data_IF_365850085398
#
_entry.id   IF_365850085398
#
_cell.length_a   1.000
_cell.length_b   1.000
_cell.length_c   1.000
_cell.angle_alpha   90.00
_cell.angle_beta   90.00
_cell.angle_gamma   90.00
#
_symmetry.space_group_name_H-M   'P 1'
#
loop_
_entity.id
_entity.type
_entity.pdbx_description
1 polymer ?
2 non-polymer ?
3 non-polymer ?
4 water ?
#
# COMPACT_ATOMS: atom_id res chain seq x y z
N UNK A 1 -9.97 -10.40 14.62
CA UNK A 1 -10.21 -9.92 13.27
C UNK A 1 -11.57 -10.39 12.88
N UNK A 2 -12.40 -9.48 12.36
CA UNK A 2 -13.80 -9.81 12.11
C UNK A 2 -13.97 -10.76 10.94
N UNK A 3 -13.04 -10.71 10.00
CA UNK A 3 -13.13 -11.54 8.82
C UNK A 3 -12.40 -12.79 9.16
N UNK A 4 -12.89 -13.95 8.70
CA UNK A 4 -12.40 -15.27 9.12
C UNK A 4 -11.90 -16.05 7.95
N UNK A 5 -11.24 -17.20 8.20
CA UNK A 5 -10.62 -17.93 7.13
C UNK A 5 -11.63 -18.47 6.15
N UNK A 6 -11.22 -18.55 4.90
CA UNK A 6 -12.08 -19.01 3.84
C UNK A 6 -13.25 -18.07 3.47
N UNK A 7 -13.30 -16.89 3.99
CA UNK A 7 -14.42 -16.03 3.67
C UNK A 7 -14.15 -15.19 2.44
N UNK A 8 -15.23 -14.76 1.79
CA UNK A 8 -15.16 -13.93 0.60
C UNK A 8 -15.65 -12.53 0.93
N UNK A 9 -14.77 -11.57 0.72
CA UNK A 9 -15.01 -10.20 1.07
C UNK A 9 -15.15 -9.44 -0.27
N UNK A 10 -16.27 -8.76 -0.43
CA UNK A 10 -16.60 -8.09 -1.71
C UNK A 10 -16.71 -6.63 -1.45
N UNK A 11 -15.92 -5.82 -2.17
CA UNK A 11 -15.98 -4.39 -2.02
C UNK A 11 -16.78 -3.79 -3.19
N UNK A 12 -17.61 -2.79 -2.90
CA UNK A 12 -18.34 -2.11 -3.95
C UNK A 12 -18.43 -0.62 -3.67
N UNK A 13 -18.53 0.14 -4.75
CA UNK A 13 -18.39 1.56 -4.66
C UNK A 13 -18.19 2.16 -6.08
N UNK A 14 -17.57 3.31 -6.04
CA UNK A 14 -17.36 4.21 -7.20
C UNK A 14 -15.85 4.16 -7.55
N UNK A 15 -15.30 5.20 -8.19
CA UNK A 15 -13.90 5.15 -8.64
C UNK A 15 -12.94 4.88 -7.46
N UNK A 16 -13.29 5.40 -6.31
CA UNK A 16 -12.38 5.28 -5.16
C UNK A 16 -12.18 3.80 -4.82
N UNK A 17 -13.22 2.99 -5.00
CA UNK A 17 -13.11 1.56 -4.85
C UNK A 17 -12.56 0.84 -6.12
N UNK A 18 -13.05 1.21 -7.31
CA UNK A 18 -12.63 0.62 -8.58
C UNK A 18 -11.09 0.68 -8.73
N UNK A 19 -10.56 1.92 -8.76
CA UNK A 19 -9.16 2.19 -9.05
C UNK A 19 -8.56 1.32 -10.19
N UNK A 20 -9.27 1.18 -11.31
CA UNK A 20 -8.82 0.34 -12.42
C UNK A 20 -8.89 -1.16 -12.24
N UNK A 21 -9.79 -1.65 -11.42
CA UNK A 21 -9.88 -3.09 -11.22
C UNK A 21 -10.31 -3.82 -12.53
N UNK A 22 -10.10 -5.13 -12.58
CA UNK A 22 -10.39 -5.90 -13.81
C UNK A 22 -11.88 -6.10 -13.91
N UNK A 23 -12.46 -5.78 -15.07
CA UNK A 23 -13.87 -5.95 -15.30
C UNK A 23 -14.15 -7.11 -16.25
N UNK A 24 -15.23 -7.86 -15.99
CA UNK A 24 -16.17 -7.77 -14.87
C UNK A 24 -15.74 -8.41 -13.56
N UNK A 25 -14.81 -9.36 -13.60
CA UNK A 25 -14.60 -10.28 -12.45
C UNK A 25 -14.09 -9.58 -11.18
N UNK A 26 -13.15 -8.65 -11.32
CA UNK A 26 -12.62 -7.94 -10.17
C UNK A 26 -11.90 -8.79 -9.12
N UNK A 27 -11.28 -9.89 -9.52
CA UNK A 27 -10.80 -10.85 -8.55
C UNK A 27 -9.46 -11.47 -8.94
N UNK A 28 -8.60 -11.58 -7.92
CA UNK A 28 -7.26 -12.16 -8.01
C UNK A 28 -6.09 -11.28 -7.53
N UNK A 29 -4.93 -11.91 -7.36
CA UNK A 29 -3.76 -11.34 -6.65
C UNK A 29 -2.75 -10.41 -7.39
N UNK A 30 -2.83 -10.40 -8.73
CA UNK A 30 -1.82 -9.79 -9.63
C UNK A 30 -2.37 -8.58 -10.47
N UNK A 31 -3.23 -7.73 -9.87
CA UNK A 31 -3.68 -6.51 -10.55
C UNK A 31 -5.18 -6.36 -10.74
N UNK A 32 -5.91 -7.46 -10.70
CA UNK A 32 -7.35 -7.39 -10.87
C UNK A 32 -8.07 -6.54 -9.79
N UNK A 33 -7.43 -6.34 -8.67
CA UNK A 33 -8.03 -5.54 -7.57
C UNK A 33 -7.87 -4.04 -7.72
N UNK A 34 -7.10 -3.57 -8.72
CA UNK A 34 -6.99 -2.12 -8.93
C UNK A 34 -5.84 -1.66 -8.09
N UNK A 35 -5.59 -0.34 -8.05
CA UNK A 35 -4.38 0.12 -7.46
C UNK A 35 -4.58 1.03 -6.28
N UNK A 36 -5.68 0.88 -5.57
CA UNK A 36 -5.99 1.80 -4.46
C UNK A 36 -6.24 1.02 -3.17
N UNK A 37 -7.18 1.49 -2.33
CA UNK A 37 -7.32 1.03 -0.94
C UNK A 37 -7.73 -0.41 -0.92
N UNK A 38 -8.52 -0.84 -1.86
CA UNK A 38 -8.91 -2.24 -1.84
C UNK A 38 -7.68 -3.17 -1.99
N UNK A 39 -6.82 -2.86 -2.95
CA UNK A 39 -5.58 -3.66 -3.08
C UNK A 39 -4.66 -3.55 -1.88
N UNK A 40 -4.63 -2.40 -1.23
CA UNK A 40 -3.79 -2.23 -0.09
C UNK A 40 -4.34 -3.05 1.06
N UNK A 41 -5.64 -3.03 1.28
CA UNK A 41 -6.22 -3.90 2.33
C UNK A 41 -5.86 -5.34 2.12
N UNK A 42 -6.01 -5.82 0.89
CA UNK A 42 -5.74 -7.24 0.56
C UNK A 42 -4.27 -7.54 0.76
N UNK A 43 -3.40 -6.63 0.35
CA UNK A 43 -2.01 -6.75 0.62
C UNK A 43 -1.60 -6.81 2.05
N UNK A 44 -2.17 -5.93 2.85
CA UNK A 44 -1.84 -5.95 4.25
C UNK A 44 -2.40 -7.19 4.92
N UNK A 45 -3.57 -7.65 4.51
CA UNK A 45 -4.09 -8.86 5.15
C UNK A 45 -3.23 -10.07 4.84
N UNK A 46 -2.75 -10.13 3.60
CA UNK A 46 -1.92 -11.21 3.19
C UNK A 46 -0.56 -11.14 3.86
N UNK A 47 -0.05 -9.95 4.10
CA UNK A 47 1.27 -9.79 4.69
C UNK A 47 1.26 -10.18 6.15
N UNK A 48 0.14 -9.87 6.82
CA UNK A 48 0.09 -10.07 8.26
C UNK A 48 -0.74 -11.28 8.73
N UNK A 49 -1.76 -11.62 7.94
CA UNK A 49 -2.56 -12.82 8.05
C UNK A 49 -2.63 -13.71 6.81
N UNK A 50 -1.49 -14.18 6.32
CA UNK A 50 -1.47 -14.98 5.13
C UNK A 50 -2.30 -16.23 5.24
N UNK A 51 -2.33 -16.83 6.43
CA UNK A 51 -3.15 -17.97 6.66
C UNK A 51 -4.66 -17.81 6.67
N UNK A 52 -5.17 -16.59 6.75
CA UNK A 52 -6.60 -16.46 6.76
C UNK A 52 -7.29 -16.89 5.45
N UNK A 53 -6.57 -16.98 4.38
CA UNK A 53 -7.14 -17.57 3.17
C UNK A 53 -8.39 -16.84 2.65
N UNK A 54 -8.41 -15.53 2.71
CA UNK A 54 -9.61 -14.80 2.27
C UNK A 54 -9.61 -14.54 0.78
N UNK A 55 -10.79 -14.56 0.17
CA UNK A 55 -10.94 -14.21 -1.22
C UNK A 55 -11.51 -12.79 -1.24
N UNK A 56 -11.03 -11.93 -2.14
CA UNK A 56 -11.47 -10.57 -2.14
C UNK A 56 -11.87 -10.23 -3.58
N UNK A 57 -12.98 -9.53 -3.73
CA UNK A 57 -13.51 -9.19 -5.03
C UNK A 57 -13.75 -7.68 -5.03
N UNK A 58 -13.37 -7.01 -6.12
CA UNK A 58 -13.54 -5.60 -6.24
C UNK A 58 -14.58 -5.34 -7.32
N UNK A 59 -15.73 -4.88 -6.89
CA UNK A 59 -16.81 -4.58 -7.82
C UNK A 59 -17.06 -3.06 -7.95
N UNK A 60 -16.08 -2.23 -7.61
CA UNK A 60 -16.20 -0.81 -7.78
C UNK A 60 -16.33 -0.41 -9.25
N UNK A 61 -17.11 0.65 -9.51
CA UNK A 61 -17.24 1.21 -10.85
C UNK A 61 -17.22 2.71 -10.78
N UNK A 62 -16.18 3.27 -11.43
CA UNK A 62 -16.04 4.69 -11.55
C UNK A 62 -17.32 5.36 -12.04
N UNK A 63 -17.70 6.46 -11.41
CA UNK A 63 -18.89 7.17 -11.79
C UNK A 63 -20.16 6.80 -11.03
N UNK A 64 -20.16 5.66 -10.35
CA UNK A 64 -21.40 5.25 -9.77
C UNK A 64 -21.92 6.09 -8.61
N UNK A 65 -23.24 6.20 -8.59
CA UNK A 65 -23.99 6.60 -7.42
C UNK A 65 -24.66 5.38 -6.79
N UNK A 66 -25.40 5.59 -5.72
CA UNK A 66 -26.13 4.46 -5.15
C UNK A 66 -27.23 3.94 -6.12
N UNK A 67 -27.73 4.81 -7.00
CA UNK A 67 -28.74 4.36 -7.98
C UNK A 67 -28.11 3.41 -8.92
N UNK A 68 -26.86 3.67 -9.26
CA UNK A 68 -26.16 2.73 -10.11
C UNK A 68 -25.86 1.39 -9.40
N UNK A 69 -25.50 1.44 -8.13
CA UNK A 69 -25.34 0.24 -7.31
C UNK A 69 -26.64 -0.65 -7.32
N UNK A 70 -27.77 -0.05 -7.02
CA UNK A 70 -29.03 -0.77 -7.05
C UNK A 70 -29.23 -1.47 -8.39
N UNK A 71 -28.94 -0.80 -9.52
CA UNK A 71 -29.22 -1.40 -10.84
C UNK A 71 -28.37 -2.61 -11.11
N UNK A 72 -27.18 -2.70 -10.51
CA UNK A 72 -26.33 -3.88 -10.72
C UNK A 72 -26.17 -4.81 -9.50
N UNK A 73 -26.94 -4.60 -8.48
CA UNK A 73 -26.75 -5.26 -7.19
C UNK A 73 -26.92 -6.76 -7.30
N UNK A 74 -27.91 -7.19 -8.06
CA UNK A 74 -28.18 -8.62 -8.20
C UNK A 74 -27.00 -9.40 -8.78
N UNK A 75 -26.48 -8.92 -9.89
CA UNK A 75 -25.42 -9.63 -10.58
C UNK A 75 -24.07 -9.42 -9.89
N UNK A 76 -23.82 -8.24 -9.34
CA UNK A 76 -22.47 -7.88 -8.84
C UNK A 76 -22.28 -8.09 -7.38
N UNK A 77 -23.36 -8.23 -6.59
CA UNK A 77 -23.23 -8.53 -5.20
C UNK A 77 -23.90 -9.86 -4.87
N UNK A 78 -25.21 -9.94 -5.01
CA UNK A 78 -25.95 -11.13 -4.55
C UNK A 78 -25.45 -12.39 -5.20
N UNK A 79 -25.29 -12.34 -6.51
CA UNK A 79 -24.86 -13.49 -7.31
C UNK A 79 -23.44 -13.92 -7.08
N UNK A 80 -22.63 -13.12 -6.41
CA UNK A 80 -21.26 -13.46 -6.06
C UNK A 80 -21.21 -14.20 -4.74
N UNK A 81 -22.36 -14.30 -4.05
CA UNK A 81 -22.45 -15.02 -2.78
C UNK A 81 -21.37 -14.66 -1.81
N UNK A 82 -21.16 -13.37 -1.62
CA UNK A 82 -20.08 -13.02 -0.70
C UNK A 82 -20.41 -13.33 0.72
N UNK A 83 -19.40 -13.39 1.58
CA UNK A 83 -19.61 -13.47 3.00
C UNK A 83 -19.64 -12.17 3.62
N UNK A 84 -18.83 -11.23 3.11
CA UNK A 84 -18.76 -9.90 3.66
C UNK A 84 -18.91 -8.91 2.47
N UNK A 85 -19.68 -7.86 2.68
CA UNK A 85 -19.83 -6.84 1.66
C UNK A 85 -19.44 -5.52 2.27
N UNK A 86 -18.51 -4.79 1.62
CA UNK A 86 -18.11 -3.47 2.03
C UNK A 86 -18.64 -2.45 0.97
N UNK A 87 -19.31 -1.39 1.41
CA UNK A 87 -19.92 -0.47 0.50
C UNK A 87 -19.33 0.83 0.83
N UNK A 88 -18.91 1.62 -0.18
CA UNK A 88 -18.56 3.01 0.00
C UNK A 88 -19.10 3.81 -1.17
N UNK A 89 -20.16 4.54 -0.91
CA UNK A 89 -20.93 5.18 -1.96
C UNK A 89 -21.48 6.49 -1.43
N UNK A 90 -21.64 7.49 -2.31
CA UNK A 90 -22.15 8.78 -1.86
C UNK A 90 -21.38 9.93 -2.47
N UNK A 91 -20.09 9.69 -2.81
CA UNK A 91 -19.28 10.81 -3.31
C UNK A 91 -19.97 11.41 -4.56
N UNK A 92 -20.32 10.58 -5.53
CA UNK A 92 -20.87 11.05 -6.79
C UNK A 92 -22.32 11.54 -6.60
N UNK A 93 -23.06 10.82 -5.78
CA UNK A 93 -24.44 11.21 -5.38
C UNK A 93 -24.46 12.69 -5.03
N UNK A 94 -23.43 13.11 -4.29
CA UNK A 94 -23.26 14.45 -3.84
C UNK A 94 -22.58 15.33 -4.89
N UNK A 95 -21.47 14.85 -5.46
CA UNK A 95 -20.60 15.76 -6.28
C UNK A 95 -21.32 16.29 -7.48
N UNK A 96 -22.11 15.42 -8.12
CA UNK A 96 -22.93 15.89 -9.28
C UNK A 96 -23.83 17.11 -8.98
N UNK A 97 -24.33 17.21 -7.73
CA UNK A 97 -25.11 18.39 -7.27
C UNK A 97 -24.31 19.65 -7.35
N UNK A 98 -22.99 19.52 -7.31
CA UNK A 98 -22.10 20.66 -7.26
C UNK A 98 -21.32 20.92 -8.53
N UNK A 99 -20.93 19.87 -9.26
CA UNK A 99 -20.20 20.06 -10.50
C UNK A 99 -21.08 20.13 -11.74
N UNK A 100 -22.28 19.55 -11.67
CA UNK A 100 -23.28 19.69 -12.75
C UNK A 100 -24.60 20.11 -12.13
N UNK A 101 -24.63 21.27 -11.52
CA UNK A 101 -25.80 21.66 -10.72
C UNK A 101 -27.13 21.73 -11.49
N UNK A 102 -27.07 21.78 -12.81
CA UNK A 102 -28.28 21.97 -13.58
C UNK A 102 -28.72 20.71 -14.26
N UNK A 103 -27.94 19.64 -14.13
CA UNK A 103 -28.33 18.33 -14.69
C UNK A 103 -28.94 17.51 -13.53
N UNK A 104 -30.14 17.90 -13.12
CA UNK A 104 -30.70 17.35 -11.87
C UNK A 104 -30.93 15.85 -11.84
N UNK A 105 -31.24 15.24 -12.98
CA UNK A 105 -31.42 13.81 -13.04
C UNK A 105 -30.13 13.05 -12.71
N UNK A 106 -28.98 13.69 -12.82
CA UNK A 106 -27.75 13.09 -12.34
C UNK A 106 -27.54 13.07 -10.79
N UNK A 107 -28.27 13.94 -10.12
CA UNK A 107 -28.17 14.10 -8.70
C UNK A 107 -28.91 12.94 -8.06
N UNK A 108 -28.33 12.42 -6.96
CA UNK A 108 -29.08 11.53 -6.05
C UNK A 108 -29.19 12.23 -4.72
N UNK A 109 -30.38 12.75 -4.47
CA UNK A 109 -30.58 13.60 -3.33
C UNK A 109 -30.73 12.70 -2.08
N UNK A 110 -30.85 13.31 -0.94
CA UNK A 110 -30.73 12.53 0.42
C UNK A 110 -31.84 11.56 0.58
N UNK A 111 -33.03 11.87 0.03
CA UNK A 111 -34.11 10.94 0.09
C UNK A 111 -33.90 9.68 -0.70
N UNK A 112 -33.44 9.84 -1.92
CA UNK A 112 -33.20 8.75 -2.74
C UNK A 112 -31.99 7.94 -2.15
N UNK A 113 -31.01 8.69 -1.65
CA UNK A 113 -29.78 8.06 -1.16
C UNK A 113 -30.12 7.14 0.06
N UNK A 114 -30.78 7.72 1.02
CA UNK A 114 -31.17 6.96 2.26
C UNK A 114 -32.02 5.81 1.93
N UNK A 115 -33.05 6.02 1.09
CA UNK A 115 -33.96 4.97 0.76
C UNK A 115 -33.31 3.86 0.01
N UNK A 116 -32.50 4.20 -0.96
CA UNK A 116 -31.83 3.14 -1.76
C UNK A 116 -30.75 2.38 -0.92
N UNK A 117 -29.89 3.10 -0.23
CA UNK A 117 -28.78 2.44 0.51
C UNK A 117 -29.46 1.57 1.56
N UNK A 118 -30.42 2.12 2.29
CA UNK A 118 -31.18 1.34 3.23
C UNK A 118 -31.71 0.00 2.65
N UNK A 119 -32.35 0.08 1.51
CA UNK A 119 -32.94 -1.06 0.91
C UNK A 119 -31.85 -2.09 0.53
N UNK A 120 -30.72 -1.64 -0.02
CA UNK A 120 -29.63 -2.61 -0.40
C UNK A 120 -29.06 -3.30 0.85
N UNK A 121 -28.93 -2.59 1.95
CA UNK A 121 -28.35 -3.15 3.14
C UNK A 121 -29.32 -4.17 3.74
N UNK A 122 -30.59 -3.78 3.85
CA UNK A 122 -31.63 -4.68 4.33
C UNK A 122 -31.79 -5.91 3.48
N UNK A 123 -31.71 -5.80 2.20
CA UNK A 123 -31.82 -6.99 1.40
C UNK A 123 -30.58 -7.93 1.52
N UNK A 124 -29.41 -7.32 1.72
CA UNK A 124 -28.15 -8.05 1.72
C UNK A 124 -27.85 -8.70 3.13
N UNK A 125 -28.23 -8.04 4.20
CA UNK A 125 -27.93 -8.45 5.57
C UNK A 125 -28.27 -9.94 5.82
N UNK A 126 -29.44 -10.41 5.44
CA UNK A 126 -29.67 -11.81 5.84
C UNK A 126 -28.94 -12.82 4.99
N UNK A 127 -28.29 -12.39 3.89
CA UNK A 127 -27.68 -13.30 2.91
C UNK A 127 -26.16 -13.48 3.09
N UNK A 128 -25.60 -12.77 4.00
CA UNK A 128 -24.18 -12.73 4.17
C UNK A 128 -23.88 -12.79 5.60
N UNK A 129 -22.59 -12.93 5.88
CA UNK A 129 -22.12 -12.98 7.22
C UNK A 129 -22.00 -11.65 7.83
N UNK A 130 -21.68 -10.62 7.05
CA UNK A 130 -21.51 -9.27 7.60
C UNK A 130 -21.43 -8.22 6.46
N UNK A 131 -21.67 -6.98 6.84
CA UNK A 131 -21.70 -5.80 5.98
C UNK A 131 -20.85 -4.74 6.66
N UNK A 132 -19.98 -4.08 5.84
CA UNK A 132 -19.21 -2.93 6.27
C UNK A 132 -19.65 -1.70 5.51
N UNK A 133 -20.11 -0.69 6.21
CA UNK A 133 -20.55 0.50 5.57
C UNK A 133 -19.53 1.58 5.83
N UNK A 134 -18.95 2.08 4.73
CA UNK A 134 -17.98 3.17 4.77
C UNK A 134 -18.68 4.40 4.29
N UNK A 135 -18.49 5.48 5.00
CA UNK A 135 -18.99 6.76 4.61
C UNK A 135 -18.27 7.22 3.38
N UNK A 136 -18.99 7.99 2.58
CA UNK A 136 -18.30 8.79 1.58
C UNK A 136 -17.45 9.84 2.28
N UNK A 137 -16.66 10.57 1.50
CA UNK A 137 -15.80 11.61 2.07
C UNK A 137 -15.57 12.67 1.06
N UNK A 138 -15.10 13.82 1.55
CA UNK A 138 -14.62 14.89 0.73
C UNK A 138 -13.40 15.42 1.43
N UNK A 139 -12.32 15.57 0.69
CA UNK A 139 -11.03 15.98 1.28
C UNK A 139 -11.00 17.45 1.36
N UNK A 140 -11.62 17.95 2.43
CA UNK A 140 -11.81 19.34 2.58
C UNK A 140 -12.04 19.57 4.03
N UNK A 141 -11.25 20.46 4.62
CA UNK A 141 -11.24 20.56 6.10
C UNK A 141 -12.29 21.55 6.66
N UNK A 142 -12.81 22.44 5.83
CA UNK A 142 -13.85 23.38 6.23
C UNK A 142 -15.25 22.75 6.19
N UNK A 143 -15.78 22.46 7.38
CA UNK A 143 -17.12 21.88 7.57
C UNK A 143 -18.19 22.70 6.85
N UNK A 144 -18.01 23.97 6.70
CA UNK A 144 -19.00 24.81 6.05
C UNK A 144 -18.77 25.00 4.56
N UNK A 145 -17.73 24.39 3.98
CA UNK A 145 -17.72 24.29 2.50
C UNK A 145 -18.98 23.51 2.09
N UNK A 146 -19.75 24.03 1.13
CA UNK A 146 -21.04 23.39 0.90
C UNK A 146 -21.03 21.94 0.53
N UNK A 147 -20.03 21.51 -0.28
CA UNK A 147 -20.01 20.12 -0.57
C UNK A 147 -19.56 19.22 0.61
N UNK A 148 -18.62 19.70 1.38
CA UNK A 148 -18.21 18.97 2.59
C UNK A 148 -19.41 18.84 3.55
N UNK A 149 -20.14 19.95 3.69
CA UNK A 149 -21.34 19.98 4.58
C UNK A 149 -22.36 18.96 4.10
N UNK A 150 -22.60 18.91 2.79
CA UNK A 150 -23.50 17.86 2.29
C UNK A 150 -22.93 16.49 2.46
N UNK A 151 -21.63 16.32 2.15
CA UNK A 151 -21.07 14.97 2.30
C UNK A 151 -21.20 14.50 3.75
N UNK A 152 -21.00 15.41 4.71
CA UNK A 152 -21.08 14.96 6.14
C UNK A 152 -22.53 14.48 6.39
N UNK A 153 -23.51 15.15 5.77
CA UNK A 153 -24.90 14.70 5.94
C UNK A 153 -25.13 13.35 5.40
N UNK A 154 -24.62 13.08 4.19
CA UNK A 154 -24.74 11.78 3.66
C UNK A 154 -24.05 10.73 4.57
N UNK A 155 -22.91 11.11 5.17
CA UNK A 155 -22.24 10.13 6.12
C UNK A 155 -23.11 9.87 7.34
N UNK A 156 -23.85 10.88 7.81
CA UNK A 156 -24.77 10.66 8.92
C UNK A 156 -25.83 9.66 8.60
N UNK A 157 -26.29 9.68 7.35
CA UNK A 157 -27.23 8.66 6.90
C UNK A 157 -26.64 7.32 6.84
N UNK A 158 -25.38 7.21 6.37
CA UNK A 158 -24.73 5.91 6.41
C UNK A 158 -24.62 5.43 7.79
N UNK A 159 -24.23 6.31 8.70
CA UNK A 159 -24.10 5.88 10.10
C UNK A 159 -25.49 5.43 10.65
N UNK A 160 -26.58 6.13 10.36
CA UNK A 160 -27.83 5.57 10.91
C UNK A 160 -28.20 4.26 10.26
N UNK A 161 -28.08 4.16 8.92
CA UNK A 161 -28.31 2.86 8.31
C UNK A 161 -27.46 1.85 9.00
N UNK A 162 -26.16 2.12 9.30
CA UNK A 162 -25.37 1.01 9.90
C UNK A 162 -25.85 0.69 11.31
N UNK A 163 -26.41 1.69 11.99
CA UNK A 163 -27.04 1.42 13.29
C UNK A 163 -28.49 0.84 13.15
N UNK A 164 -29.36 1.37 12.28
CA UNK A 164 -30.68 0.72 12.09
C UNK A 164 -30.46 -0.74 11.73
N UNK A 165 -29.44 -1.07 10.92
CA UNK A 165 -29.15 -2.47 10.49
C UNK A 165 -28.08 -3.23 11.18
N UNK A 166 -27.43 -2.66 12.15
CA UNK A 166 -26.30 -3.39 12.75
C UNK A 166 -24.99 -3.67 11.93
N UNK A 167 -24.60 -2.81 11.01
CA UNK A 167 -23.41 -3.15 10.22
C UNK A 167 -22.13 -2.54 10.87
N UNK A 168 -20.96 -3.07 10.57
CA UNK A 168 -19.74 -2.31 10.83
C UNK A 168 -19.77 -0.96 10.09
N UNK A 169 -19.02 0.02 10.61
CA UNK A 169 -19.09 1.35 10.14
C UNK A 169 -17.66 1.89 10.15
N UNK A 170 -17.31 2.53 9.03
CA UNK A 170 -16.01 3.23 8.90
C UNK A 170 -16.27 4.63 8.50
N UNK A 171 -15.89 5.60 9.35
CA UNK A 171 -16.04 6.96 9.11
C UNK A 171 -14.71 7.41 8.38
N UNK A 172 -14.78 7.35 7.08
CA UNK A 172 -13.61 7.76 6.25
C UNK A 172 -13.37 9.26 6.39
N UNK A 173 -14.44 10.03 6.63
CA UNK A 173 -14.32 11.44 6.73
C UNK A 173 -13.47 11.78 7.94
N UNK A 174 -13.73 11.12 9.07
CA UNK A 174 -13.01 11.46 10.31
C UNK A 174 -11.52 11.13 10.08
N UNK A 175 -11.23 10.06 9.35
CA UNK A 175 -9.82 9.70 9.01
C UNK A 175 -9.17 10.78 8.21
N UNK A 176 -9.84 11.35 7.17
CA UNK A 176 -9.23 12.47 6.50
C UNK A 176 -9.10 13.70 7.32
N UNK A 177 -10.13 13.98 8.13
CA UNK A 177 -10.13 15.24 8.90
C UNK A 177 -8.85 15.35 9.79
N UNK A 178 -8.45 14.23 10.32
CA UNK A 178 -7.22 14.19 11.21
C UNK A 178 -5.98 14.65 10.42
N UNK A 179 -5.84 14.15 9.20
CA UNK A 179 -4.69 14.54 8.35
C UNK A 179 -4.81 15.92 7.86
N UNK A 180 -6.05 16.38 7.73
CA UNK A 180 -6.31 17.70 7.22
C UNK A 180 -6.04 18.76 8.27
N UNK A 181 -5.85 18.34 9.52
CA UNK A 181 -5.29 19.27 10.51
C UNK A 181 -3.88 19.70 10.16
N UNK A 182 -3.19 18.93 9.33
CA UNK A 182 -1.87 19.31 8.88
C UNK A 182 -1.77 19.68 7.44
N UNK A 183 -2.38 18.90 6.56
CA UNK A 183 -2.15 19.08 5.15
C UNK A 183 -3.35 19.82 4.51
N UNK A 184 -3.07 20.75 3.64
CA UNK A 184 -4.11 21.38 2.73
C UNK A 184 -4.59 20.32 1.77
N UNK A 185 -5.89 20.34 1.37
CA UNK A 185 -6.39 19.24 0.57
C UNK A 185 -5.58 18.87 -0.65
N UNK A 186 -5.07 19.86 -1.35
CA UNK A 186 -4.35 19.65 -2.57
C UNK A 186 -3.11 18.78 -2.39
N UNK A 187 -2.62 18.67 -1.17
CA UNK A 187 -1.49 17.78 -0.92
C UNK A 187 -1.87 16.35 -1.02
N UNK A 188 -3.16 16.08 -0.83
CA UNK A 188 -3.67 14.71 -0.95
C UNK A 188 -4.47 14.47 -2.23
N UNK A 189 -5.21 15.49 -2.70
CA UNK A 189 -6.08 15.35 -3.88
C UNK A 189 -6.36 16.69 -4.46
N UNK A 190 -5.79 16.99 -5.62
CA UNK A 190 -6.15 18.26 -6.27
C UNK A 190 -7.69 18.51 -6.29
N UNK A 191 -8.43 17.48 -6.65
CA UNK A 191 -9.88 17.62 -6.84
C UNK A 191 -10.72 17.30 -5.62
N UNK A 192 -10.06 17.03 -4.47
CA UNK A 192 -10.66 16.78 -3.15
C UNK A 192 -11.41 15.51 -3.09
N UNK A 193 -11.21 14.65 -4.07
CA UNK A 193 -11.88 13.36 -4.13
C UNK A 193 -10.93 12.20 -4.42
N UNK A 194 -10.17 12.27 -5.51
CA UNK A 194 -9.28 11.18 -5.97
C UNK A 194 -7.90 11.40 -5.43
N UNK A 195 -7.50 10.67 -4.38
CA UNK A 195 -6.27 11.04 -3.73
C UNK A 195 -5.05 10.22 -4.16
N UNK A 196 -3.90 10.59 -3.58
CA UNK A 196 -2.63 9.90 -3.79
C UNK A 196 -2.62 8.59 -3.00
N UNK A 197 -1.55 7.84 -3.16
CA UNK A 197 -1.30 6.63 -2.38
C UNK A 197 -1.60 6.87 -0.90
N UNK A 198 -1.17 8.00 -0.37
CA UNK A 198 -1.38 8.37 1.00
C UNK A 198 -2.86 8.40 1.41
N UNK A 199 -3.68 8.93 0.51
CA UNK A 199 -5.10 8.90 0.74
C UNK A 199 -5.68 7.55 0.71
N UNK A 200 -5.23 6.71 -0.26
CA UNK A 200 -5.67 5.36 -0.22
C UNK A 200 -5.17 4.57 0.96
N UNK A 201 -4.05 4.98 1.48
CA UNK A 201 -3.58 4.37 2.78
C UNK A 201 -4.43 4.80 3.97
N UNK A 202 -4.82 6.04 3.98
CA UNK A 202 -5.75 6.54 5.03
C UNK A 202 -7.02 5.69 4.99
N UNK A 203 -7.55 5.41 3.78
CA UNK A 203 -8.75 4.63 3.66
C UNK A 203 -8.56 3.19 4.07
N UNK A 204 -7.49 2.60 3.56
CA UNK A 204 -7.16 1.21 3.87
C UNK A 204 -6.94 0.99 5.42
N UNK A 205 -6.26 1.91 6.04
CA UNK A 205 -6.06 1.86 7.46
C UNK A 205 -7.39 2.06 8.17
N UNK A 206 -8.24 2.97 7.67
CA UNK A 206 -9.53 3.19 8.38
C UNK A 206 -10.38 1.91 8.31
N UNK A 207 -10.37 1.21 7.18
CA UNK A 207 -11.05 -0.04 7.04
C UNK A 207 -10.50 -1.13 8.00
N UNK A 208 -9.19 -1.29 7.96
CA UNK A 208 -8.53 -2.37 8.67
C UNK A 208 -8.75 -2.22 10.17
N UNK A 209 -8.66 -1.00 10.64
CA UNK A 209 -8.85 -0.73 12.03
C UNK A 209 -10.28 -1.16 12.50
N UNK A 210 -11.28 -0.86 11.69
CA UNK A 210 -12.62 -1.28 11.96
C UNK A 210 -12.81 -2.76 11.96
N UNK A 211 -12.07 -3.51 11.17
CA UNK A 211 -12.24 -4.92 11.22
C UNK A 211 -11.25 -5.60 12.22
N UNK A 212 -10.64 -4.85 13.09
CA UNK A 212 -9.76 -5.43 14.10
C UNK A 212 -8.41 -5.95 13.63
N UNK A 213 -7.93 -5.49 12.48
CA UNK A 213 -6.56 -5.80 11.99
C UNK A 213 -5.55 -5.38 13.02
N UNK A 214 -4.53 -6.18 13.23
CA UNK A 214 -3.38 -5.73 14.06
C UNK A 214 -2.15 -5.62 13.14
N UNK A 215 -1.45 -4.53 13.25
CA UNK A 215 -0.20 -4.33 12.51
C UNK A 215 0.87 -5.37 12.87
N UNK A 216 1.01 -5.62 14.16
CA UNK A 216 1.84 -6.73 14.68
C UNK A 216 0.98 -7.56 15.60
N UNK A 217 0.69 -8.77 15.20
CA UNK A 217 -0.23 -9.63 15.95
C UNK A 217 0.34 -10.04 17.31
N UNK A 218 -0.47 -9.89 18.36
CA UNK A 218 -0.10 -10.42 19.69
C UNK A 218 -0.73 -11.82 19.81
N UNK A 219 -0.06 -12.84 20.37
CA UNK A 219 1.34 -12.88 20.87
C UNK A 219 2.08 -11.53 21.04
N UNK B 1 9.86 6.74 15.97
CA UNK B 1 10.13 7.11 14.56
C UNK B 1 11.53 7.59 14.50
N UNK B 2 12.43 6.85 13.83
CA UNK B 2 13.81 7.31 13.70
C UNK B 2 13.94 8.52 12.81
N UNK B 3 13.03 8.70 11.86
CA UNK B 3 13.19 9.75 10.91
C UNK B 3 12.56 10.99 11.49
N UNK B 4 13.28 12.08 11.37
CA UNK B 4 12.91 13.32 12.00
C UNK B 4 12.33 14.22 10.96
N UNK B 5 11.67 15.24 11.51
CA UNK B 5 10.96 16.22 10.77
C UNK B 5 11.82 16.96 9.77
N UNK B 6 11.35 17.12 8.54
CA UNK B 6 12.12 17.89 7.58
C UNK B 6 13.28 17.11 6.92
N UNK B 7 13.42 15.85 7.22
CA UNK B 7 14.58 15.14 6.75
C UNK B 7 14.32 14.54 5.40
N UNK B 8 15.39 14.23 4.71
CA UNK B 8 15.33 13.57 3.43
C UNK B 8 15.79 12.10 3.49
N UNK B 9 14.88 11.22 3.04
CA UNK B 9 15.06 9.79 3.03
C UNK B 9 15.14 9.32 1.59
N UNK B 10 16.26 8.71 1.25
CA UNK B 10 16.53 8.28 -0.09
C UNK B 10 16.64 6.80 -0.22
N UNK B 11 15.83 6.22 -1.12
CA UNK B 11 15.89 4.78 -1.37
C UNK B 11 16.68 4.50 -2.58
N UNK B 12 17.52 3.50 -2.47
CA UNK B 12 18.23 2.94 -3.66
C UNK B 12 18.26 1.46 -3.72
N UNK B 13 18.35 0.95 -4.94
CA UNK B 13 18.26 -0.45 -5.24
C UNK B 13 18.00 -0.76 -6.70
N UNK B 14 17.40 -1.95 -6.91
CA UNK B 14 17.07 -2.48 -8.26
C UNK B 14 15.55 -2.28 -8.57
N UNK B 15 14.97 -3.13 -9.39
CA UNK B 15 13.58 -3.00 -9.80
C UNK B 15 12.66 -3.00 -8.63
N UNK B 16 13.00 -3.73 -7.55
CA UNK B 16 12.06 -3.82 -6.40
C UNK B 16 11.91 -2.47 -5.76
N UNK B 17 13.00 -1.71 -5.77
CA UNK B 17 12.92 -0.37 -5.24
C UNK B 17 12.34 0.60 -6.33
N UNK B 18 12.85 0.48 -7.54
CA UNK B 18 12.45 1.32 -8.74
C UNK B 18 10.88 1.36 -8.90
N UNK B 19 10.30 0.24 -9.31
CA UNK B 19 8.84 0.06 -9.60
C UNK B 19 8.23 1.15 -10.47
N UNK B 20 8.96 1.49 -11.50
CA UNK B 20 8.51 2.53 -12.41
C UNK B 20 8.61 3.95 -11.90
N UNK B 21 9.55 4.27 -11.00
CA UNK B 21 9.63 5.62 -10.47
C UNK B 21 10.04 6.65 -11.57
N UNK B 22 9.83 7.91 -11.30
CA UNK B 22 10.16 8.97 -12.35
C UNK B 22 11.66 9.17 -12.38
N UNK B 23 12.22 9.13 -13.61
CA UNK B 23 13.62 9.37 -13.85
C UNK B 23 13.85 10.76 -14.46
N UNK B 24 14.91 11.46 -14.00
CA UNK B 24 15.95 11.04 -13.00
C UNK B 24 15.61 11.26 -11.55
N UNK B 25 14.66 12.16 -11.27
CA UNK B 25 14.59 12.82 -9.97
C UNK B 25 13.97 11.91 -8.90
N UNK B 26 13.03 11.04 -9.30
CA UNK B 26 12.35 10.14 -8.35
C UNK B 26 11.71 10.78 -7.12
N UNK B 27 11.16 11.99 -7.26
CA UNK B 27 10.57 12.72 -6.06
C UNK B 27 9.19 13.39 -6.31
N UNK B 28 8.22 13.16 -5.41
CA UNK B 28 6.89 13.81 -5.48
C UNK B 28 5.81 12.92 -4.88
N UNK B 29 4.64 13.51 -4.54
CA UNK B 29 3.42 12.80 -3.98
C UNK B 29 2.41 11.98 -4.89
N UNK B 30 2.31 12.41 -6.16
CA UNK B 30 1.37 11.97 -7.21
C UNK B 30 1.92 10.91 -8.29
N UNK B 31 2.94 10.06 -7.95
CA UNK B 31 3.44 8.95 -8.86
C UNK B 31 4.95 8.76 -9.13
N UNK B 32 5.73 9.77 -8.83
CA UNK B 32 7.14 9.76 -9.15
C UNK B 32 7.95 8.71 -8.30
N UNK B 33 7.33 8.17 -7.26
CA UNK B 33 7.96 7.25 -6.36
C UNK B 33 7.80 5.85 -6.86
N UNK B 34 7.00 5.68 -7.94
CA UNK B 34 6.73 4.31 -8.46
C UNK B 34 5.58 3.69 -7.67
N UNK B 35 5.31 2.42 -7.90
CA UNK B 35 4.09 1.77 -7.41
C UNK B 35 4.34 0.59 -6.45
N UNK B 36 5.47 0.59 -5.75
CA UNK B 36 5.79 -0.51 -4.85
C UNK B 36 6.09 -0.07 -3.47
N UNK B 37 7.01 -0.79 -2.82
CA UNK B 37 7.21 -0.58 -1.41
C UNK B 37 7.64 0.80 -1.05
N UNK B 38 8.40 1.48 -1.89
CA UNK B 38 8.77 2.83 -1.54
C UNK B 38 7.54 3.73 -1.43
N UNK B 39 6.69 3.70 -2.46
CA UNK B 39 5.47 4.44 -2.45
C UNK B 39 4.63 4.09 -1.23
N UNK B 40 4.55 2.82 -0.93
CA UNK B 40 3.75 2.40 0.25
C UNK B 40 4.30 3.01 1.55
N UNK B 41 5.63 2.96 1.71
CA UNK B 41 6.25 3.58 2.88
C UNK B 41 5.90 5.02 3.02
N UNK B 42 6.03 5.78 1.93
CA UNK B 42 5.69 7.16 1.97
C UNK B 42 4.21 7.41 2.29
N UNK B 43 3.36 6.60 1.72
CA UNK B 43 1.95 6.72 1.93
C UNK B 43 1.59 6.52 3.37
N UNK B 44 2.13 5.49 3.97
CA UNK B 44 1.87 5.23 5.37
C UNK B 44 2.49 6.32 6.25
N UNK B 45 3.72 6.73 5.98
CA UNK B 45 4.28 7.81 6.78
C UNK B 45 3.41 9.06 6.67
N UNK B 46 2.90 9.37 5.50
CA UNK B 46 2.01 10.55 5.39
C UNK B 46 0.65 10.35 6.08
N UNK B 47 0.10 9.17 5.96
CA UNK B 47 -1.19 8.88 6.58
C UNK B 47 -1.10 8.96 8.13
N UNK B 48 0.01 8.50 8.67
CA UNK B 48 0.18 8.44 10.14
C UNK B 48 1.04 9.52 10.80
N UNK B 49 2.01 10.05 10.07
CA UNK B 49 2.87 11.15 10.49
C UNK B 49 2.88 12.27 9.47
N UNK B 50 1.71 12.85 9.17
CA UNK B 50 1.68 13.96 8.16
C UNK B 50 2.51 15.20 8.53
N UNK B 51 2.60 15.45 9.81
CA UNK B 51 3.36 16.57 10.27
C UNK B 51 4.85 16.44 10.12
N UNK B 52 5.36 15.27 9.78
CA UNK B 52 6.81 15.14 9.75
C UNK B 52 7.51 15.81 8.56
N UNK B 53 6.77 16.01 7.48
CA UNK B 53 7.34 16.71 6.35
C UNK B 53 8.61 16.06 5.78
N UNK B 54 8.62 14.75 5.78
CA UNK B 54 9.73 13.91 5.31
C UNK B 54 9.76 13.96 3.81
N UNK B 55 10.92 14.22 3.24
CA UNK B 55 11.07 14.18 1.80
C UNK B 55 11.64 12.86 1.43
N UNK B 56 11.04 12.22 0.45
CA UNK B 56 11.47 10.94 -0.02
C UNK B 56 11.78 10.94 -1.45
N UNK B 57 12.93 10.33 -1.76
CA UNK B 57 13.47 10.16 -3.10
C UNK B 57 13.74 8.74 -3.42
N UNK B 58 13.33 8.34 -4.59
CA UNK B 58 13.48 6.99 -5.08
C UNK B 58 14.50 6.98 -6.20
N UNK B 59 15.65 6.36 -5.92
CA UNK B 59 16.69 6.20 -6.92
C UNK B 59 16.89 4.76 -7.36
N UNK B 60 15.88 3.89 -7.16
CA UNK B 60 15.96 2.55 -7.77
C UNK B 60 16.11 2.52 -9.27
N UNK B 61 16.82 1.55 -9.80
CA UNK B 61 16.92 1.37 -11.22
C UNK B 61 16.87 -0.08 -11.48
N UNK B 62 15.92 -0.54 -12.29
CA UNK B 62 15.75 -1.96 -12.54
C UNK B 62 16.98 -2.47 -13.23
N UNK B 63 17.34 -3.70 -12.92
CA UNK B 63 18.51 -4.39 -13.47
C UNK B 63 19.80 -4.24 -12.63
N UNK B 64 19.85 -3.32 -11.71
CA UNK B 64 21.13 -2.99 -11.10
C UNK B 64 21.64 -4.05 -10.18
N UNK B 65 22.98 -4.18 -10.19
CA UNK B 65 23.74 -4.93 -9.19
C UNK B 65 24.44 -3.92 -8.34
N UNK B 66 25.14 -4.38 -7.32
CA UNK B 66 25.84 -3.40 -6.47
C UNK B 66 26.99 -2.69 -7.20
N UNK B 67 27.49 -3.35 -8.21
CA UNK B 67 28.47 -2.72 -9.11
C UNK B 67 27.88 -1.53 -9.84
N UNK B 68 26.63 -1.66 -10.25
CA UNK B 68 25.91 -0.52 -10.86
C UNK B 68 25.63 0.59 -9.86
N UNK B 69 25.33 0.25 -8.62
CA UNK B 69 25.08 1.30 -7.61
C UNK B 69 26.37 2.12 -7.41
N UNK B 70 27.50 1.45 -7.36
CA UNK B 70 28.75 2.19 -7.10
C UNK B 70 29.01 3.16 -8.21
N UNK B 71 28.70 2.76 -9.45
CA UNK B 71 28.90 3.60 -10.60
C UNK B 71 28.10 4.87 -10.63
N UNK B 72 26.94 4.88 -9.99
CA UNK B 72 26.13 6.07 -9.89
C UNK B 72 26.04 6.64 -8.53
N UNK B 73 26.85 6.19 -7.59
CA UNK B 73 26.67 6.61 -6.23
C UNK B 73 26.85 8.11 -5.95
N UNK B 74 27.86 8.74 -6.54
CA UNK B 74 28.12 10.19 -6.29
C UNK B 74 26.98 11.02 -6.76
N UNK B 75 26.47 10.70 -7.96
CA UNK B 75 25.42 11.51 -8.56
C UNK B 75 24.03 11.22 -7.94
N UNK B 76 23.71 9.95 -7.74
CA UNK B 76 22.38 9.54 -7.27
C UNK B 76 22.21 9.55 -5.77
N UNK B 77 23.30 9.49 -5.00
CA UNK B 77 23.20 9.47 -3.56
C UNK B 77 23.91 10.63 -2.95
N UNK B 78 25.20 10.73 -3.20
CA UNK B 78 25.99 11.70 -2.47
C UNK B 78 25.55 13.15 -2.74
N UNK B 79 25.42 13.49 -4.01
CA UNK B 79 24.97 14.77 -4.44
C UNK B 79 23.56 15.13 -4.02
N UNK B 80 22.70 14.17 -3.66
CA UNK B 80 21.34 14.45 -3.18
C UNK B 80 21.28 14.93 -1.75
N UNK B 81 22.41 14.85 -1.02
CA UNK B 81 22.47 15.22 0.37
C UNK B 81 21.35 14.68 1.26
N UNK B 82 21.12 13.38 1.23
CA UNK B 82 20.08 12.81 2.05
C UNK B 82 20.43 12.78 3.53
N UNK B 83 19.43 12.71 4.40
CA UNK B 83 19.65 12.40 5.79
C UNK B 83 19.69 10.90 6.11
N UNK B 84 18.93 10.10 5.36
CA UNK B 84 18.86 8.70 5.53
C UNK B 84 18.93 8.06 4.17
N UNK B 85 19.71 7.00 4.09
CA UNK B 85 19.80 6.24 2.85
C UNK B 85 19.40 4.82 3.14
N UNK B 86 18.49 4.28 2.34
CA UNK B 86 18.08 2.87 2.46
C UNK B 86 18.58 2.18 1.20
N UNK B 87 19.29 1.11 1.39
CA UNK B 87 19.87 0.30 0.25
C UNK B 87 19.24 -1.04 0.23
N UNK B 88 18.77 -1.47 -0.93
CA UNK B 88 18.42 -2.88 -1.13
C UNK B 88 18.97 -3.39 -2.44
N UNK B 89 20.00 -4.25 -2.36
CA UNK B 89 20.74 -4.70 -3.55
C UNK B 89 21.27 -6.08 -3.33
N UNK B 90 21.36 -6.85 -4.40
CA UNK B 90 21.89 -8.16 -4.36
C UNK B 90 21.08 -9.13 -5.15
N UNK B 91 19.80 -8.81 -5.35
CA UNK B 91 18.97 -9.78 -6.05
C UNK B 91 19.55 -10.12 -7.42
N UNK B 92 19.90 -9.08 -8.19
CA UNK B 92 20.41 -9.30 -9.55
C UNK B 92 21.85 -9.86 -9.53
N UNK B 93 22.67 -9.35 -8.63
CA UNK B 93 24.02 -9.83 -8.43
C UNK B 93 24.01 -11.33 -8.37
N UNK B 94 22.98 -11.88 -7.69
CA UNK B 94 22.82 -13.32 -7.56
C UNK B 94 22.03 -13.92 -8.74
N UNK B 95 20.92 -13.30 -9.13
CA UNK B 95 20.04 -13.89 -10.18
C UNK B 95 20.77 -14.17 -11.48
N UNK B 96 21.68 -13.25 -11.87
CA UNK B 96 22.38 -13.47 -13.12
C UNK B 96 23.19 -14.72 -13.16
N UNK B 97 23.71 -15.12 -12.01
CA UNK B 97 24.46 -16.30 -11.86
C UNK B 97 23.62 -17.51 -12.20
N UNK B 98 22.30 -17.42 -12.06
CA UNK B 98 21.43 -18.57 -12.30
C UNK B 98 20.62 -18.45 -13.63
N UNK B 99 20.29 -17.26 -14.09
CA UNK B 99 19.55 -17.15 -15.36
C UNK B 99 20.44 -16.97 -16.60
N UNK B 100 21.64 -16.48 -16.37
CA UNK B 100 22.65 -16.26 -17.45
C UNK B 100 23.97 -16.82 -16.95
N UNK B 101 23.99 -18.11 -16.60
CA UNK B 101 25.10 -18.67 -15.91
C UNK B 101 26.41 -18.64 -16.75
N UNK B 102 26.29 -18.39 -18.05
CA UNK B 102 27.49 -18.26 -18.88
C UNK B 102 27.79 -16.81 -19.38
N UNK B 103 27.01 -15.78 -18.99
CA UNK B 103 27.45 -14.40 -19.21
C UNK B 103 28.03 -13.85 -17.92
N UNK B 104 29.23 -14.33 -17.51
CA UNK B 104 29.81 -13.99 -16.19
C UNK B 104 29.99 -12.49 -15.86
N UNK B 105 30.20 -11.68 -16.88
CA UNK B 105 30.32 -10.25 -16.65
C UNK B 105 29.04 -9.63 -16.07
N UNK B 106 27.92 -10.36 -16.11
CA UNK B 106 26.70 -9.95 -15.45
C UNK B 106 26.59 -10.25 -13.96
N UNK B 107 27.47 -11.14 -13.50
CA UNK B 107 27.47 -11.70 -12.14
C UNK B 107 28.32 -10.85 -11.21
N UNK B 108 27.89 -10.67 -9.97
CA UNK B 108 28.76 -10.08 -8.95
C UNK B 108 28.84 -11.09 -7.84
N UNK B 109 30.05 -11.68 -7.67
CA UNK B 109 30.21 -12.74 -6.65
C UNK B 109 30.33 -12.13 -5.30
N UNK B 110 30.31 -12.98 -4.26
CA UNK B 110 30.00 -12.45 -2.97
C UNK B 110 31.13 -11.61 -2.43
N UNK B 111 32.37 -11.98 -2.76
CA UNK B 111 33.54 -11.18 -2.32
C UNK B 111 33.48 -9.74 -2.81
N UNK B 112 33.29 -9.59 -4.10
CA UNK B 112 33.20 -8.26 -4.70
C UNK B 112 31.97 -7.54 -4.08
N UNK B 113 30.87 -8.31 -3.91
CA UNK B 113 29.63 -7.70 -3.44
C UNK B 113 29.82 -7.04 -2.08
N UNK B 114 30.41 -7.83 -1.20
CA UNK B 114 30.64 -7.39 0.12
C UNK B 114 31.55 -6.20 0.17
N UNK B 115 32.71 -6.25 -0.50
CA UNK B 115 33.58 -5.08 -0.45
C UNK B 115 32.92 -3.86 -1.07
N UNK B 116 32.15 -4.06 -2.13
CA UNK B 116 31.59 -2.91 -2.81
C UNK B 116 30.51 -2.27 -1.89
N UNK B 117 29.68 -3.11 -1.27
CA UNK B 117 28.58 -2.60 -0.42
C UNK B 117 29.22 -1.90 0.78
N UNK B 118 30.27 -2.50 1.34
CA UNK B 118 30.97 -1.84 2.44
C UNK B 118 31.47 -0.48 1.96
N UNK B 119 32.00 -0.42 0.77
CA UNK B 119 32.48 0.87 0.30
C UNK B 119 31.40 1.92 0.20
N UNK B 120 30.18 1.51 -0.16
CA UNK B 120 29.09 2.46 -0.27
C UNK B 120 28.72 2.99 1.11
N UNK B 121 28.64 2.08 2.06
CA UNK B 121 28.23 2.42 3.42
C UNK B 121 29.27 3.35 4.07
N UNK B 122 30.54 3.02 3.87
CA UNK B 122 31.64 3.71 4.52
C UNK B 122 31.82 5.07 3.94
N UNK B 123 31.57 5.22 2.66
CA UNK B 123 31.64 6.55 2.12
C UNK B 123 30.47 7.43 2.66
N UNK B 124 29.32 6.80 2.79
CA UNK B 124 28.08 7.55 3.03
C UNK B 124 27.87 7.85 4.51
N UNK B 125 28.30 6.92 5.37
CA UNK B 125 28.08 7.05 6.81
C UNK B 125 28.35 8.40 7.46
N UNK B 126 29.51 9.00 7.16
CA UNK B 126 29.79 10.28 7.78
C UNK B 126 28.97 11.44 7.22
N UNK B 127 28.26 11.26 6.10
CA UNK B 127 27.50 12.33 5.50
C UNK B 127 26.03 12.36 5.86
N UNK B 128 25.55 11.34 6.53
CA UNK B 128 24.12 11.20 6.77
C UNK B 128 23.84 10.97 8.22
N UNK B 129 22.58 11.15 8.62
CA UNK B 129 22.12 10.67 9.91
C UNK B 129 22.06 9.20 10.07
N UNK B 130 21.65 8.46 9.05
CA UNK B 130 21.59 7.03 9.21
C UNK B 130 21.49 6.30 7.89
N UNK B 131 21.70 5.02 7.96
CA UNK B 131 21.66 4.12 6.83
C UNK B 131 20.82 2.95 7.26
N UNK B 132 19.95 2.55 6.35
CA UNK B 132 19.20 1.34 6.50
C UNK B 132 19.62 0.35 5.38
N UNK B 133 20.07 -0.83 5.81
CA UNK B 133 20.46 -1.87 4.88
C UNK B 133 19.40 -2.89 4.87
N UNK B 134 18.79 -3.08 3.70
CA UNK B 134 17.80 -4.11 3.55
C UNK B 134 18.45 -5.26 2.84
N UNK B 135 18.28 -6.49 3.33
CA UNK B 135 18.79 -7.62 2.61
C UNK B 135 18.13 -7.80 1.27
N UNK B 136 18.86 -8.48 0.33
CA UNK B 136 18.12 -8.96 -0.81
C UNK B 136 17.24 -10.08 -0.34
N UNK B 137 16.43 -10.67 -1.21
CA UNK B 137 15.49 -11.72 -0.87
C UNK B 137 15.26 -12.53 -2.10
N UNK B 138 14.82 -13.76 -1.88
CA UNK B 138 14.32 -14.65 -2.93
C UNK B 138 13.09 -15.35 -2.35
N UNK B 139 11.98 -15.25 -3.07
CA UNK B 139 10.72 -15.78 -2.58
C UNK B 139 10.66 -17.25 -2.89
N UNK B 140 11.26 -18.04 -1.98
CA UNK B 140 11.45 -19.43 -2.21
C UNK B 140 11.70 -19.98 -0.81
N UNK B 141 10.87 -20.92 -0.40
CA UNK B 141 10.98 -21.44 1.02
C UNK B 141 12.07 -22.46 1.30
N UNK B 142 12.50 -23.17 0.26
CA UNK B 142 13.53 -24.20 0.40
C UNK B 142 14.90 -23.54 0.46
N UNK B 143 15.54 -23.66 1.62
CA UNK B 143 16.84 -23.08 1.86
C UNK B 143 17.92 -23.67 1.02
N UNK B 144 17.68 -24.87 0.50
CA UNK B 144 18.62 -25.56 -0.28
C UNK B 144 18.34 -25.34 -1.78
N UNK B 145 17.28 -24.63 -2.16
CA UNK B 145 17.22 -24.24 -3.59
C UNK B 145 18.46 -23.42 -3.90
N UNK B 146 19.18 -23.76 -4.95
CA UNK B 146 20.49 -23.15 -5.12
C UNK B 146 20.51 -21.62 -5.09
N UNK B 147 19.50 -20.97 -5.68
CA UNK B 147 19.44 -19.53 -5.66
C UNK B 147 19.05 -18.95 -4.34
N UNK B 148 18.13 -19.61 -3.61
CA UNK B 148 17.81 -19.18 -2.23
C UNK B 148 19.05 -19.28 -1.35
N UNK B 149 19.78 -20.35 -1.53
CA UNK B 149 21.01 -20.64 -0.71
C UNK B 149 22.03 -19.56 -0.96
N UNK B 150 22.25 -19.20 -2.21
CA UNK B 150 23.15 -18.08 -2.53
C UNK B 150 22.61 -16.77 -1.97
N UNK B 151 21.30 -16.53 -2.15
CA UNK B 151 20.76 -15.30 -1.67
C UNK B 151 20.99 -15.13 -0.18
N UNK B 152 20.79 -16.21 0.54
CA UNK B 152 20.99 -16.14 2.01
C UNK B 152 22.43 -15.77 2.35
N UNK B 153 23.39 -16.28 1.58
CA UNK B 153 24.79 -15.89 1.75
C UNK B 153 24.98 -14.39 1.64
N UNK B 154 24.31 -13.78 0.66
CA UNK B 154 24.46 -12.36 0.51
C UNK B 154 23.75 -11.58 1.61
N UNK B 155 22.59 -12.12 2.03
CA UNK B 155 21.87 -11.45 3.11
C UNK B 155 22.68 -11.50 4.44
N UNK B 156 23.36 -12.59 4.65
CA UNK B 156 24.23 -12.70 5.85
C UNK B 156 25.33 -11.66 5.84
N UNK B 157 25.95 -11.43 4.68
CA UNK B 157 26.89 -10.34 4.55
C UNK B 157 26.30 -8.95 4.81
N UNK B 158 25.09 -8.70 4.31
CA UNK B 158 24.41 -7.47 4.61
C UNK B 158 24.26 -7.28 6.09
N UNK B 159 23.85 -8.35 6.77
CA UNK B 159 23.61 -8.26 8.18
C UNK B 159 24.91 -7.95 8.95
N UNK B 160 25.98 -8.58 8.52
CA UNK B 160 27.34 -8.32 9.06
C UNK B 160 27.77 -6.92 8.82
N UNK B 161 27.58 -6.39 7.61
CA UNK B 161 27.92 -5.01 7.32
C UNK B 161 27.09 -4.10 8.19
N UNK B 162 25.81 -4.39 8.34
CA UNK B 162 25.02 -3.49 9.20
C UNK B 162 25.52 -3.44 10.64
N UNK B 163 25.73 -4.61 11.21
CA UNK B 163 26.35 -4.78 12.57
C UNK B 163 27.64 -4.00 12.69
N UNK B 164 28.54 -4.19 11.72
CA UNK B 164 29.84 -3.56 11.74
C UNK B 164 29.82 -2.08 11.60
N UNK B 165 28.87 -1.53 10.84
CA UNK B 165 28.83 -0.12 10.58
C UNK B 165 27.80 0.62 11.46
N UNK B 166 27.09 -0.11 12.30
CA UNK B 166 26.00 0.45 13.10
C UNK B 166 24.91 1.03 12.23
N UNK B 167 24.53 0.31 11.18
CA UNK B 167 23.43 0.80 10.31
C UNK B 167 22.17 0.15 10.81
N UNK B 168 21.02 0.71 10.49
CA UNK B 168 19.80 -0.07 10.66
C UNK B 168 19.75 -1.22 9.64
N UNK B 169 18.90 -2.20 9.89
CA UNK B 169 18.94 -3.48 9.23
C UNK B 169 17.53 -4.07 9.06
N UNK B 170 17.18 -4.43 7.84
CA UNK B 170 15.87 -5.05 7.63
C UNK B 170 16.11 -6.39 6.95
N UNK B 171 15.72 -7.50 7.60
CA UNK B 171 15.87 -8.83 6.98
C UNK B 171 14.62 -9.12 6.21
N UNK B 172 14.66 -8.79 4.91
CA UNK B 172 13.51 -9.03 4.02
C UNK B 172 13.27 -10.50 3.76
N UNK B 173 14.34 -11.29 3.76
CA UNK B 173 14.18 -12.69 3.57
C UNK B 173 13.39 -13.29 4.75
N UNK B 174 13.70 -12.86 5.97
CA UNK B 174 13.02 -13.44 7.16
C UNK B 174 11.50 -13.07 7.07
N UNK B 175 11.19 -11.87 6.59
CA UNK B 175 9.78 -11.42 6.46
C UNK B 175 9.05 -12.32 5.46
N UNK B 176 9.67 -12.59 4.30
CA UNK B 176 9.08 -13.52 3.35
C UNK B 176 8.98 -14.91 3.90
N UNK B 177 9.99 -15.36 4.65
CA UNK B 177 10.01 -16.76 5.11
C UNK B 177 8.74 -17.10 5.93
N UNK B 178 8.32 -16.15 6.69
CA UNK B 178 7.17 -16.28 7.57
C UNK B 178 5.95 -16.51 6.74
N UNK B 179 5.78 -15.70 5.68
CA UNK B 179 4.63 -15.82 4.82
C UNK B 179 4.69 -17.07 4.02
N UNK B 180 5.90 -17.47 3.62
CA UNK B 180 6.10 -18.72 2.86
C UNK B 180 5.81 -20.00 3.70
N UNK B 181 5.58 -19.87 4.98
CA UNK B 181 5.04 -21.06 5.72
C UNK B 181 3.61 -21.41 5.28
N UNK B 182 2.90 -20.43 4.70
CA UNK B 182 1.55 -20.63 4.24
C UNK B 182 1.45 -20.63 2.71
N UNK B 183 2.08 -19.66 2.05
CA UNK B 183 1.90 -19.49 0.65
C UNK B 183 3.06 -20.15 -0.12
N UNK B 184 2.71 -20.80 -1.21
CA UNK B 184 3.67 -21.24 -2.22
C UNK B 184 4.18 -19.96 -2.97
N UNK B 185 5.47 -19.91 -3.34
CA UNK B 185 6.00 -18.64 -3.92
C UNK B 185 5.18 -18.03 -5.01
N UNK B 186 4.70 -18.84 -5.92
CA UNK B 186 3.90 -18.36 -7.01
C UNK B 186 2.71 -17.46 -6.60
N UNK B 187 2.22 -17.60 -5.38
CA UNK B 187 1.06 -16.81 -4.91
C UNK B 187 1.51 -15.39 -4.62
N UNK B 188 2.81 -15.21 -4.42
CA UNK B 188 3.45 -13.92 -4.26
C UNK B 188 4.24 -13.45 -5.51
N UNK B 189 4.92 -14.35 -6.23
CA UNK B 189 5.70 -13.88 -7.39
C UNK B 189 5.96 -15.09 -8.25
N UNK B 190 5.38 -15.15 -9.40
CA UNK B 190 5.67 -16.18 -10.36
C UNK B 190 7.15 -16.39 -10.54
N UNK B 191 7.91 -15.28 -10.65
CA UNK B 191 9.33 -15.39 -10.92
C UNK B 191 10.17 -15.46 -9.67
N UNK B 192 9.54 -15.51 -8.51
CA UNK B 192 10.21 -15.57 -7.19
C UNK B 192 10.97 -14.26 -6.81
N UNK B 193 10.81 -13.20 -7.61
CA UNK B 193 11.49 -11.94 -7.36
C UNK B 193 10.58 -10.76 -7.31
N UNK B 194 9.83 -10.50 -8.41
CA UNK B 194 8.98 -9.37 -8.52
C UNK B 194 7.55 -9.71 -7.99
N UNK B 195 7.20 -9.22 -6.81
CA UNK B 195 5.97 -9.61 -6.10
C UNK B 195 4.74 -8.76 -6.33
N UNK B 196 3.64 -9.33 -5.88
CA UNK B 196 2.33 -8.71 -5.91
C UNK B 196 2.36 -7.50 -4.98
N UNK B 197 1.27 -6.74 -4.96
CA UNK B 197 1.06 -5.73 -3.88
C UNK B 197 1.37 -6.31 -2.51
N UNK B 198 0.93 -7.54 -2.26
CA UNK B 198 1.15 -8.15 -0.94
C UNK B 198 2.65 -8.20 -0.65
N UNK B 199 3.46 -8.60 -1.65
CA UNK B 199 4.89 -8.64 -1.42
C UNK B 199 5.52 -7.32 -1.13
N UNK B 200 5.06 -6.27 -1.85
CA UNK B 200 5.49 -4.92 -1.59
C UNK B 200 5.05 -4.44 -0.22
N UNK B 201 3.88 -4.91 0.20
CA UNK B 201 3.50 -4.62 1.53
C UNK B 201 4.34 -5.30 2.60
N UNK B 202 4.71 -6.54 2.37
CA UNK B 202 5.62 -7.28 3.27
C UNK B 202 6.90 -6.45 3.41
N UNK B 203 7.36 -5.93 2.28
CA UNK B 203 8.63 -5.10 2.34
C UNK B 203 8.43 -3.83 3.05
N UNK B 204 7.39 -3.09 2.67
CA UNK B 204 7.11 -1.81 3.32
C UNK B 204 6.99 -1.94 4.83
N UNK B 205 6.21 -2.91 5.23
CA UNK B 205 6.04 -3.16 6.65
C UNK B 205 7.32 -3.50 7.37
N UNK B 206 8.16 -4.26 6.71
CA UNK B 206 9.43 -4.66 7.34
C UNK B 206 10.32 -3.43 7.50
N UNK B 207 10.31 -2.50 6.51
CA UNK B 207 11.08 -1.33 6.60
C UNK B 207 10.56 -0.46 7.77
N UNK B 208 9.25 -0.31 7.77
CA UNK B 208 8.59 0.64 8.73
C UNK B 208 8.85 0.19 10.18
N UNK B 209 8.79 -1.11 10.39
CA UNK B 209 9.03 -1.68 11.69
C UNK B 209 10.45 -1.35 12.16
N UNK B 210 11.43 -1.45 11.24
CA UNK B 210 12.80 -1.13 11.61
C UNK B 210 13.03 0.34 11.93
N UNK B 211 12.31 1.28 11.31
CA UNK B 211 12.45 2.70 11.66
C UNK B 211 11.52 3.18 12.76
N UNK B 212 10.81 2.28 13.42
CA UNK B 212 10.03 2.59 14.59
C UNK B 212 8.65 3.20 14.28
N UNK B 213 8.11 2.94 13.11
CA UNK B 213 6.73 3.31 12.77
C UNK B 213 5.77 2.64 13.75
N UNK B 214 4.79 3.42 14.18
CA UNK B 214 3.62 2.89 14.90
C UNK B 214 2.37 3.01 14.03
N UNK B 215 1.65 1.91 13.91
CA UNK B 215 0.46 1.91 13.14
C UNK B 215 -0.63 2.80 13.75
N UNK B 216 -0.76 2.77 15.09
CA UNK B 216 -1.57 3.78 15.85
C UNK B 216 -0.68 4.40 16.88
N UNK B 217 -0.37 5.68 16.74
CA UNK B 217 0.64 6.30 17.61
C UNK B 217 0.09 6.53 19.02
N UNK B 218 0.95 6.34 20.03
CA UNK B 218 0.70 6.71 21.43
C UNK B 218 0.78 8.24 21.61
N UNK B 219 1.73 8.85 20.89
CA UNK B 219 1.71 10.30 20.52
C UNK B 219 0.49 10.57 19.61
X LIG C 1 -4.99 4.65 -7.03
X LIG C 1 -5.96 4.11 -7.95
X LIG C 1 -4.22 5.86 -7.62
X LIG C 1 -3.81 5.69 -8.97
X LIG C 1 -2.89 6.05 -6.93
X LIG C 1 -3.15 6.92 -5.85
X LIG D 1 -18.21 13.64 9.46
X LIG D 1 -19.39 14.26 10.00
X LIG D 1 -16.98 13.84 10.36
X LIG D 1 -16.77 15.18 10.66
X LIG D 1 -17.19 13.22 11.71
X LIG D 1 -17.08 11.81 11.73
X LIG E 1 -6.72 -13.40 -11.28
X LIG E 1 -7.87 -13.50 -10.40
X LIG E 1 -5.46 -12.84 -10.61
X LIG E 1 -4.29 -13.22 -11.39
X LIG E 1 -5.52 -11.30 -10.40
X LIG E 1 -4.78 -10.44 -11.28
X LIG F 1 -26.67 -15.39 6.61
X LIG F 1 -25.68 -16.44 6.41
X LIG F 1 -26.68 -14.68 7.99
X LIG F 1 -25.42 -14.47 8.73
X LIG F 1 -27.44 -13.36 7.84
X LIG F 1 -27.23 -12.48 8.96
X LIG G 1 -10.16 25.16 5.04
X LIG G 1 -10.41 26.56 5.34
X LIG G 1 -9.02 24.51 5.79
X LIG G 1 -9.51 23.89 7.00
X LIG G 1 -8.29 23.56 4.80
X LIG G 1 -8.93 22.33 4.39
X LIG H 1 -15.81 9.10 -9.78
X LIG H 1 -16.37 7.75 -9.33
X LIG H 1 -14.39 9.04 -10.27
X LIG H 1 -15.90 10.16 -8.74
X LIG H 1 -16.69 9.48 -10.95
X LIG I 1 2.67 -4.51 -8.02
X LIG I 1 3.04 -5.65 -7.28
X LIG I 1 3.92 -3.89 -8.63
X LIG I 1 3.47 -3.30 -9.83
X LIG I 1 4.54 -2.83 -7.72
X LIG I 1 5.42 -1.98 -8.45
X LIG J 1 4.65 12.49 -7.11
X LIG J 1 5.42 11.33 -6.65
X LIG J 1 5.10 13.37 -8.23
X LIG J 1 4.45 12.69 -9.22
X LIG J 1 4.60 14.81 -8.28
X LIG J 1 5.18 15.73 -7.34
X LIG K 1 15.43 -6.52 -11.91
X LIG K 1 14.08 -6.40 -12.39
X LIG K 1 15.55 -7.79 -11.03
X LIG K 1 16.00 -5.34 -11.13
X LIG K 1 16.34 -6.74 -13.08
X LIG L 1 29.14 -21.37 -3.05
X LIG L 1 27.77 -21.45 -3.75
X LIG L 1 30.05 -22.53 -3.39
X LIG L 1 28.93 -21.49 -1.55
X LIG L 1 29.85 -20.04 -3.40
#
# INVERSE_FOLDING_TARGET
MKIGSGEKLLFIGDAITDCGRARPEGEGSFGALGTGYVAYVVGLLQAVYPELGIRVVNKGISGNTVRDLKARWEEDVIAQKPDWVSIMIGINDVWRQYDLPFMKEKHVYLDEYEATLRSLVLETKPLVKGIILMTPFYIEGNEQDPMRRTMDQYGRVVKQIAEETNSLFVDTQAAFNEVLKTLYPAALAWDRVHPSVAGHMILARAFLREIGFEWVRSR
MKIGSGEKLLFIGDAITDCGRARPEGEGSFGALGTGYVAYVVGLLQAVYPELGIRVVNKGISGNTVRDLKARWEEDVIAQKPDWVSIMIGINDVWRQYDLPFMKEKHVYLDEYEATLRSLVLETKPLVKGIILMTPFYIEGNEQDPMRRTMDQYGRVVKQIAEETNSLFVDTQAAFNEVLKTLYPAALAWDRVHPSVAGHMILARAFLREIGFEWVRSR
GOL C1 O1 C2 O2 C3 O3
GOL C1 O1 C2 O2 C3 O3
GOL C1 O1 C2 O2 C3 O3
GOL C1 O1 C2 O2 C3 O3
GOL C1 O1 C2 O2 C3 O3
PO4 P O1 O2 O3 O4
GOL C1 O1 C2 O2 C3 O3
GOL C1 O1 C2 O2 C3 O3
PO4 P O1 O2 O3 O4
PO4 P O1 O2 O3 O4
#
